data_IF_503051205966
#
_entry.id   IF_503051205966
#
_cell.length_a   1.000
_cell.length_b   1.000
_cell.length_c   1.000
_cell.angle_alpha   90.00
_cell.angle_beta   90.00
_cell.angle_gamma   90.00
#
_symmetry.space_group_name_H-M   'P 1'
#
loop_
_entity.id
_entity.type
_entity.pdbx_description
1 polymer ?
#
# COMPACT_ATOMS: atom_id res chain seq x y z
N UNK A 1 -4.92 25.90 1.69
CA UNK A 1 -4.08 24.80 2.37
C UNK A 1 -3.24 24.69 1.26
N UNK A 2 -2.22 24.57 1.77
CA UNK A 2 -0.98 24.01 0.97
C UNK A 2 -1.23 22.75 0.33
N UNK A 3 -0.80 21.93 -0.69
CA UNK A 3 -1.06 20.71 -0.96
C UNK A 3 0.28 20.42 -1.86
N UNK A 4 1.22 19.93 -0.24
CA UNK A 4 1.70 19.08 -0.46
C UNK A 4 2.00 17.90 -1.06
N UNK A 5 2.58 17.05 -2.12
CA UNK A 5 2.51 16.29 -2.77
C UNK A 5 1.87 15.13 -1.40
N UNK A 6 2.75 14.92 -0.57
CA UNK A 6 2.68 14.11 0.79
C UNK A 6 0.94 13.88 1.44
N UNK A 7 0.41 15.43 1.66
CA UNK A 7 -0.18 15.61 2.57
C UNK A 7 -1.44 16.22 2.11
N UNK A 8 -2.78 15.29 1.85
CA UNK A 8 -4.28 16.00 1.29
C UNK A 8 -4.89 15.97 2.80
N UNK A 9 -5.30 17.75 2.95
CA UNK A 9 -6.21 18.13 3.45
C UNK A 9 -7.34 17.66 3.58
N UNK A 10 -8.22 17.55 5.03
CA UNK A 10 -8.97 16.80 5.28
C UNK A 10 -10.11 17.15 4.97
N UNK A 11 -11.63 17.16 4.15
CA UNK A 11 -12.15 17.83 3.50
C UNK A 11 -13.29 18.88 4.31
N UNK A 12 -13.40 18.43 5.63
CA UNK A 12 -14.35 19.32 6.29
C UNK A 12 -13.64 19.86 7.75
N UNK A 13 -12.19 18.77 8.25
CA UNK A 13 -11.78 18.99 9.40
C UNK A 13 -10.58 20.04 9.43
N UNK A 14 -10.81 21.24 9.56
CA UNK A 14 -9.16 22.29 9.85
C UNK A 14 -8.21 21.80 11.12
N UNK A 15 -6.85 21.52 10.15
CA UNK A 15 -5.82 21.09 10.61
C UNK A 15 -5.59 19.52 10.86
N UNK A 16 -6.73 18.96 10.00
CA UNK A 16 -6.34 17.19 9.91
C UNK A 16 -6.09 16.88 8.37
N UNK A 17 -5.33 16.18 7.81
CA UNK A 17 -4.88 15.64 6.71
C UNK A 17 -4.60 14.25 6.76
N UNK A 18 -4.55 13.83 5.68
CA UNK A 18 -4.29 12.33 5.05
C UNK A 18 -3.55 12.52 4.51
N UNK A 19 -2.33 11.44 4.67
CA UNK A 19 -0.99 11.11 4.45
C UNK A 19 -1.30 10.31 3.25
N UNK A 20 -1.09 10.44 1.90
CA UNK A 20 -1.18 9.62 0.73
C UNK A 20 -0.38 8.24 0.47
N UNK A 21 1.03 8.29 1.46
CA UNK A 21 1.71 6.83 1.73
C UNK A 21 0.81 5.93 2.37
N UNK A 22 0.35 6.00 3.54
CA UNK A 22 -0.70 4.87 4.04
C UNK A 22 -2.39 5.32 4.47
N UNK A 23 -2.51 6.47 3.71
CA UNK A 23 -3.70 6.76 3.69
C UNK A 23 -4.22 7.20 5.54
N UNK A 24 -3.30 7.35 5.95
CA UNK A 24 -4.00 7.60 7.28
C UNK A 24 -3.90 8.77 8.04
N UNK A 25 -4.69 9.60 8.67
CA UNK A 25 -5.00 10.96 9.57
C UNK A 25 -3.82 11.31 10.62
N UNK A 26 -3.78 12.54 10.48
CA UNK A 26 -2.85 13.08 11.00
C UNK A 26 -3.25 14.72 11.56
N UNK A 27 -3.09 15.24 12.39
CA UNK A 27 -3.28 16.42 12.96
C UNK A 27 -1.92 17.20 12.76
N UNK A 28 -2.21 18.72 12.13
CA UNK A 28 -0.93 19.14 11.96
C UNK A 28 -0.81 20.57 13.15
N UNK A 29 0.34 20.12 13.83
CA UNK A 29 0.77 21.19 15.11
C UNK A 29 1.11 22.13 14.55
N UNK A 30 1.05 23.87 15.59
CA UNK A 30 1.68 25.20 15.40
C UNK A 30 3.20 24.74 14.81
N UNK A 31 4.07 24.14 15.49
CA UNK A 31 5.39 23.38 15.13
C UNK A 31 5.39 23.22 13.80
N UNK A 32 4.31 22.72 12.73
CA UNK A 32 4.72 22.64 11.72
C UNK A 32 4.63 20.63 11.38
N UNK A 33 4.72 20.46 12.87
CA UNK A 33 4.40 18.57 12.74
C UNK A 33 3.61 17.43 12.14
N UNK A 34 3.30 16.73 12.16
CA UNK A 34 1.89 15.90 11.59
C UNK A 34 2.04 14.97 12.58
N UNK A 35 1.30 14.62 13.49
CA UNK A 35 0.70 13.81 14.68
C UNK A 35 -0.10 13.12 14.13
N UNK A 36 0.02 11.56 14.40
CA UNK A 36 -0.43 10.22 13.85
C UNK A 36 -2.02 10.46 15.00
N UNK A 37 -3.19 10.92 14.34
CA UNK A 37 -3.99 10.85 15.41
C UNK A 37 -4.81 9.13 15.29
N UNK A 38 -5.21 8.57 16.90
CA UNK A 38 -5.48 7.56 17.20
C UNK A 38 -6.72 6.80 16.40
N UNK A 39 -6.43 5.67 15.50
CA UNK A 39 -7.94 5.31 14.87
C UNK A 39 -8.28 4.13 14.85
N UNK A 40 -8.95 3.63 14.79
CA UNK A 40 -9.42 1.85 14.58
C UNK A 40 -9.21 1.44 13.25
N UNK A 41 -8.48 0.59 13.14
CA UNK A 41 -7.54 -0.01 11.86
C UNK A 41 -8.24 -1.23 11.62
N UNK A 42 -8.93 -1.44 10.73
CA UNK A 42 -9.49 -2.58 10.24
C UNK A 42 -8.43 -3.90 10.28
N UNK A 43 -8.48 -5.24 10.92
CA UNK A 43 -7.41 -6.18 10.77
C UNK A 43 -6.51 -6.29 9.62
N UNK A 44 -6.65 -5.89 8.44
CA UNK A 44 -6.58 -6.17 6.87
C UNK A 44 -4.83 -4.71 7.05
N UNK A 45 -5.62 -3.94 7.78
CA UNK A 45 -4.46 -2.39 7.52
C UNK A 45 -3.53 -2.68 8.44
N UNK A 46 -3.76 -3.46 10.19
CA UNK A 46 -3.08 -3.80 11.23
C UNK A 46 -1.96 -4.58 10.40
N UNK A 47 -2.63 -5.98 9.62
CA UNK A 47 -1.82 -6.72 9.15
C UNK A 47 -0.55 -6.03 8.50
N UNK A 48 -0.88 -5.01 7.12
CA UNK A 48 -0.23 -4.43 6.61
C UNK A 48 0.73 -3.49 6.72
N UNK A 49 0.40 -2.70 7.95
CA UNK A 49 1.33 -2.11 8.76
C UNK A 49 2.71 -2.83 9.10
N UNK A 50 2.28 -4.38 10.20
CA UNK A 50 3.23 -4.98 10.53
C UNK A 50 3.93 -5.70 9.47
N UNK A 51 3.56 -5.82 8.39
CA UNK A 51 4.18 -6.37 6.98
C UNK A 51 5.27 -5.32 6.46
N UNK A 52 4.59 -3.93 6.44
CA UNK A 52 6.30 -3.30 6.36
C UNK A 52 6.81 -2.63 7.41
N UNK A 53 6.11 -3.24 8.45
CA UNK A 53 7.52 -2.99 9.35
C UNK A 53 8.38 -4.36 9.30
N UNK A 54 7.86 -4.98 9.50
CA UNK A 54 8.54 -6.23 9.00
C UNK A 54 9.73 -6.17 8.16
N UNK A 55 9.84 -5.53 7.09
CA UNK A 55 10.40 -5.25 6.36
C UNK A 55 10.82 -6.63 5.39
N UNK A 56 10.10 -7.71 6.06
CA UNK A 56 10.05 -9.16 4.94
C UNK A 56 9.40 -8.89 3.74
N UNK A 57 9.50 -8.90 3.11
CA UNK A 57 8.89 -8.96 1.64
C UNK A 57 8.39 -10.40 1.32
N UNK A 58 7.11 -10.83 1.55
CA UNK A 58 6.83 -12.08 0.89
C UNK A 58 6.45 -11.71 0.30
N UNK A 59 6.30 -12.05 -1.32
CA UNK A 59 5.66 -12.43 -2.55
C UNK A 59 4.60 -12.49 -2.07
N UNK A 60 3.70 -11.50 -2.52
CA UNK A 60 2.18 -11.55 -2.74
C UNK A 60 2.24 -11.99 -4.03
N UNK A 61 0.47 -12.36 -4.23
CA UNK A 61 0.23 -13.37 -5.50
C UNK A 61 0.34 -12.54 -7.09
N UNK A 62 0.56 -11.06 -6.86
CA UNK A 62 0.65 -10.29 -7.91
C UNK A 62 2.09 -10.12 -8.57
N UNK A 63 2.99 -10.96 -7.55
CA UNK A 63 4.37 -10.99 -8.01
C UNK A 63 4.91 -12.38 -8.11
N UNK A 64 3.81 -13.33 -8.29
CA UNK A 64 3.95 -14.70 -8.98
C UNK A 64 4.01 -14.48 -10.28
N UNK A 65 4.91 -14.12 -11.13
CA UNK A 65 4.99 -13.94 -12.32
C UNK A 65 3.75 -14.35 -13.18
N UNK A 66 3.23 -13.30 -14.51
CA UNK A 66 2.15 -13.94 -15.21
C UNK A 66 3.18 -14.70 -16.32
N UNK A 67 3.51 -15.85 -15.94
CA UNK A 67 4.31 -16.82 -16.63
C UNK A 67 3.04 -17.93 -16.95
N UNK A 68 2.48 -17.53 -18.37
CA UNK A 68 1.34 -18.62 -18.55
C UNK A 68 1.92 -19.95 -18.18
N UNK A 69 1.38 -20.97 -17.65
CA UNK A 69 1.18 -22.43 -17.33
C UNK A 69 2.14 -22.88 -18.58
N UNK A 70 3.33 -24.07 -18.36
CA UNK A 70 4.03 -24.37 -19.68
C UNK A 70 2.60 -25.16 -20.47
N UNK A 71 2.17 -24.92 -21.91
CA UNK A 71 1.68 -25.65 -22.67
C UNK A 71 2.30 -26.90 -22.80
N UNK A 72 1.50 -27.91 -22.67
CA UNK A 72 1.99 -29.02 -23.42
C UNK A 72 2.29 -29.26 -24.51
N UNK A 73 3.38 -29.63 -24.75
CA UNK A 73 4.42 -29.64 -26.31
C UNK A 73 3.63 -30.51 -26.86
N UNK A 74 2.84 -30.23 -27.53
CA UNK A 74 2.10 -31.00 -28.87
C UNK A 74 3.60 -31.66 -29.58
N UNK A 75 3.80 -32.97 -28.72
CA UNK A 75 4.98 -33.66 -29.78
C UNK A 75 4.81 -34.41 -31.90
N UNK A 76 4.74 -33.36 -32.39
CA UNK A 76 4.69 -33.76 -33.80
C UNK A 76 6.02 -34.70 -34.44
N UNK A 77 5.41 -36.50 -34.32
CA UNK A 77 6.21 -37.44 -34.49
C UNK A 77 6.53 -36.88 -36.34
N UNK A 78 7.59 -36.26 -36.80
CA UNK A 78 8.31 -36.66 -37.87
C UNK A 78 8.59 -37.65 -37.99
N UNK A 79 7.44 -38.48 -38.64
CA UNK A 79 7.73 -39.95 -39.11
C UNK A 79 8.93 -39.93 -40.35
N UNK A 80 10.15 -40.13 -40.87
CA UNK A 80 10.70 -40.37 -42.24
C UNK A 80 10.01 -40.80 -43.06
#
# INVERSE_FOLDING_TARGET
MEITEKWKPHPTRKKIFINQEDGLMYERLESGWYNMIEQELTECQELEMFRKADGVVRMTSRSRGRVPPPSDQILTEESE
#
